data_IF_297186100748
#
_entry.id   IF_297186100748
#
_cell.length_a   1.000
_cell.length_b   1.000
_cell.length_c   1.000
_cell.angle_alpha   90.00
_cell.angle_beta   90.00
_cell.angle_gamma   90.00
#
_symmetry.space_group_name_H-M   'P 1'
#
loop_
_entity.id
_entity.type
_entity.pdbx_description
1 polymer ?
#
# COMPACT_ATOMS: atom_id res chain seq x y z
N UNK A 1 11.31 -5.58 7.93
CA UNK A 1 11.56 -7.32 7.26
C UNK A 1 12.32 -6.59 6.38
N UNK A 2 12.01 -7.35 5.33
CA UNK A 2 12.15 -6.75 3.39
C UNK A 2 10.97 -6.81 3.04
N UNK A 3 11.10 -5.95 2.15
CA UNK A 3 9.86 -4.79 1.50
C UNK A 3 8.71 -6.01 0.61
N UNK A 4 9.55 -7.10 -0.02
CA UNK A 4 9.29 -8.48 -0.07
C UNK A 4 8.41 -9.07 0.09
N UNK A 5 9.28 -9.40 2.21
CA UNK A 5 8.24 -10.32 2.60
C UNK A 5 6.73 -9.37 3.24
N UNK A 6 7.08 -7.91 3.62
CA UNK A 6 5.76 -7.20 3.56
C UNK A 6 4.79 -7.22 2.56
N UNK A 7 5.01 -6.88 1.35
CA UNK A 7 4.25 -6.90 0.50
C UNK A 7 3.23 -8.36 0.48
N UNK A 8 4.00 -9.50 0.30
CA UNK A 8 3.55 -10.78 0.44
C UNK A 8 2.40 -10.98 1.40
N UNK A 9 3.07 -10.54 2.69
CA UNK A 9 2.37 -10.78 4.25
C UNK A 9 1.23 -9.88 3.81
N UNK A 10 1.14 -8.78 3.15
CA UNK A 10 0.35 -7.63 3.17
C UNK A 10 -0.52 -8.02 2.32
N UNK A 11 -0.42 -8.28 1.26
CA UNK A 11 -1.53 -8.72 0.12
C UNK A 11 -2.42 -9.81 0.30
N UNK A 12 -1.99 -11.07 1.26
CA UNK A 12 -2.32 -11.86 2.10
C UNK A 12 -3.28 -11.84 2.94
N UNK A 13 -2.79 -10.45 3.74
CA UNK A 13 -3.97 -10.52 4.68
C UNK A 13 -4.60 -9.80 4.37
N UNK A 14 -4.69 -8.55 3.61
CA UNK A 14 -5.79 -7.67 3.05
C UNK A 14 -6.48 -8.96 2.19
N UNK A 15 -6.70 -9.49 1.49
CA UNK A 15 -7.35 -10.28 0.75
C UNK A 15 -8.23 -11.37 1.72
N UNK A 16 -7.48 -11.84 2.58
CA UNK A 16 -8.08 -12.83 3.84
C UNK A 16 -9.06 -12.33 4.41
N UNK A 17 -9.07 -11.30 5.08
CA UNK A 17 -9.52 -10.35 5.97
C UNK A 17 -10.77 -9.04 4.95
N UNK A 18 -10.75 -9.07 4.30
CA UNK A 18 -11.65 -8.03 3.38
C UNK A 18 -12.76 -9.33 2.22
N UNK A 19 -12.18 -10.31 2.14
CA UNK A 19 -12.87 -10.69 1.03
C UNK A 19 -13.33 -10.69 -0.10
N UNK A 20 -12.81 -9.87 -0.82
CA UNK A 20 -13.50 -9.35 -2.18
C UNK A 20 -14.68 -10.35 -2.93
N UNK A 21 -15.71 -9.43 -3.29
CA UNK A 21 -16.52 -10.05 -3.73
C UNK A 21 -16.99 -10.14 -5.12
N UNK A 22 -16.07 -9.33 -6.20
CA UNK A 22 -16.00 -9.10 -7.65
C UNK A 22 -14.34 -8.85 -8.07
N UNK A 23 -14.19 -9.31 -9.33
CA UNK A 23 -13.06 -9.23 -10.29
C UNK A 23 -12.76 -7.75 -9.86
N UNK A 24 -13.29 -6.28 -10.01
CA UNK A 24 -12.98 -5.04 -9.33
C UNK A 24 -12.35 -5.07 -8.23
N UNK A 25 -12.60 -5.48 -6.99
CA UNK A 25 -12.07 -5.55 -5.65
C UNK A 25 -11.10 -6.34 -5.51
N UNK A 26 -11.19 -7.48 -6.29
CA UNK A 26 -9.73 -8.10 -6.03
C UNK A 26 -8.26 -7.86 -6.79
N UNK A 27 -8.68 -6.89 -7.97
CA UNK A 27 -7.74 -6.09 -8.31
C UNK A 27 -7.28 -5.01 -7.85
N UNK A 28 -8.38 -4.49 -7.32
CA UNK A 28 -8.33 -3.22 -6.58
C UNK A 28 -7.63 -3.15 -4.79
N UNK A 29 -8.41 -4.32 -4.55
CA UNK A 29 -7.91 -4.92 -3.03
C UNK A 29 -6.86 -5.57 -2.97
N UNK A 30 -6.04 -5.96 -4.12
CA UNK A 30 -4.64 -6.64 -4.15
C UNK A 30 -3.72 -5.54 -4.43
N UNK A 31 -4.23 -4.41 -4.90
CA UNK A 31 -3.09 -3.50 -5.33
C UNK A 31 -2.90 -2.27 -3.97
N UNK A 32 -4.39 -2.09 -3.34
CA UNK A 32 -4.53 -1.21 -2.08
C UNK A 32 -3.63 -1.83 -1.48
N UNK A 33 -3.84 -3.13 -1.25
CA UNK A 33 -3.16 -3.90 -0.06
C UNK A 33 -1.44 -4.05 -0.17
N UNK A 34 -0.80 -4.47 -1.58
CA UNK A 34 0.29 -4.15 -1.83
C UNK A 34 0.47 -2.78 -1.65
N UNK A 35 0.39 -1.97 -1.70
CA UNK A 35 0.90 -0.45 -1.12
C UNK A 35 1.10 -0.12 -0.37
N UNK A 36 -0.17 -0.10 0.78
CA UNK A 36 -0.27 -0.08 1.83
C UNK A 36 0.97 -1.12 2.86
N UNK A 37 1.20 -2.28 2.22
CA UNK A 37 2.35 -2.63 2.75
C UNK A 37 3.63 -2.28 2.55
N UNK A 38 4.40 -1.49 1.39
CA UNK A 38 5.22 -1.15 1.23
C UNK A 38 5.40 0.01 1.05
N UNK A 39 4.19 0.92 1.14
CA UNK A 39 4.82 3.05 1.59
C UNK A 39 5.48 3.25 2.12
N UNK A 40 5.25 1.93 3.54
CA UNK A 40 6.45 2.78 4.49
C UNK A 40 7.46 2.73 4.31
N UNK A 41 7.97 1.93 3.66
CA UNK A 41 9.55 2.18 3.37
C UNK A 41 10.23 2.98 2.33
N UNK A 42 9.34 3.73 1.70
CA UNK A 42 9.55 4.89 1.06
C UNK A 42 10.74 6.03 1.14
N UNK A 43 10.94 5.66 2.55
CA UNK A 43 11.80 7.04 3.76
C UNK A 43 12.96 6.26 3.67
N UNK A 44 13.36 4.85 3.00
CA UNK A 44 14.44 4.19 2.85
C UNK A 44 15.37 5.15 1.49
N UNK A 45 15.95 5.75 1.92
CA UNK A 45 16.95 6.25 1.06
C UNK A 45 17.26 5.63 0.04
N UNK A 46 17.11 5.60 -1.00
CA UNK A 46 18.18 5.59 -2.66
C UNK A 46 18.76 6.69 -2.62
N UNK A 47 19.95 6.73 -3.05
CA UNK A 47 20.99 7.86 -3.50
C UNK A 47 20.65 8.65 -4.67
N UNK A 48 19.82 9.35 -4.67
CA UNK A 48 19.25 9.95 -5.81
C UNK A 48 18.10 10.56 -5.55
N UNK A 49 17.88 11.25 -4.34
CA UNK A 49 16.11 11.84 -4.08
C UNK A 49 15.72 12.55 -4.92
N UNK A 50 16.10 13.23 -6.27
CA UNK A 50 15.28 13.99 -7.11
C UNK A 50 15.15 13.30 -8.17
N UNK A 51 16.08 12.73 -8.59
CA UNK A 51 15.35 11.53 -9.65
C UNK A 51 14.72 10.12 -9.56
N UNK A 52 15.07 9.36 -7.97
CA UNK A 52 13.52 9.16 -7.81
C UNK A 52 12.01 9.45 -7.62
N UNK A 53 12.29 10.79 -7.11
CA UNK A 53 10.52 11.31 -7.22
C UNK A 53 10.27 11.83 -8.46
N UNK A 54 11.33 12.12 -9.18
CA UNK A 54 11.36 12.39 -10.96
C UNK A 54 10.51 11.40 -10.97
N UNK A 55 11.04 10.00 -10.99
CA UNK A 55 10.63 8.23 -11.41
C UNK A 55 9.24 8.16 -10.79
N UNK A 56 8.72 8.39 -9.37
CA UNK A 56 7.49 7.81 -9.12
C UNK A 56 6.66 8.77 -9.72
N UNK A 57 6.38 10.34 -9.97
CA UNK A 57 5.64 11.18 -11.03
C UNK A 57 5.94 10.66 -12.00
N UNK A 58 6.76 10.06 -12.51
CA UNK A 58 6.79 9.47 -13.79
C UNK A 58 5.79 8.46 -14.12
N UNK A 59 5.92 7.73 -13.22
CA UNK A 59 5.31 6.54 -13.26
C UNK A 59 3.30 6.43 -12.79
N UNK A 60 3.80 7.56 -11.82
CA UNK A 60 2.06 7.56 -11.28
C UNK A 60 1.36 8.54 -12.78
N UNK A 61 1.92 9.37 -13.34
CA UNK A 61 1.75 10.00 -14.91
C UNK A 61 1.40 9.24 -16.08
N UNK A 62 2.65 8.11 -15.97
CA UNK A 62 2.09 6.97 -16.85
C UNK A 62 0.98 5.74 -16.94
N UNK A 63 0.89 5.85 -15.39
CA UNK A 63 -0.51 4.62 -14.63
C UNK A 63 -1.62 5.19 -14.81
N UNK A 64 -1.84 6.47 -14.66
CA UNK A 64 -3.42 7.36 -14.99
C UNK A 64 -3.47 7.19 -16.73
N UNK A 65 -2.85 7.92 -17.19
CA UNK A 65 -2.41 7.50 -18.47
C UNK A 65 -2.86 6.20 -19.02
N UNK A 66 -2.09 4.92 -18.97
CA UNK A 66 -2.21 3.60 -19.20
C UNK A 66 -3.89 3.17 -18.84
N UNK A 67 -3.97 3.70 -17.73
CA UNK A 67 -5.80 3.39 -17.23
C UNK A 67 -6.68 4.03 -18.28
N UNK A 68 -5.97 5.39 -18.26
CA UNK A 68 -7.42 6.22 -19.23
C UNK A 68 -7.41 5.65 -21.09
N UNK A 69 -6.31 5.33 -21.05
CA UNK A 69 -6.31 4.37 -22.62
C UNK A 69 -7.04 3.11 -22.42
N UNK A 70 -7.00 2.44 -21.31
CA UNK A 70 -7.28 1.26 -21.28
C UNK A 70 -8.90 1.54 -21.47
N UNK A 71 -9.35 2.12 -20.69
CA UNK A 71 -10.87 2.30 -20.22
C UNK A 71 -11.33 3.15 -21.90
N UNK A 72 -10.75 3.91 -22.82
CA UNK A 72 -10.81 4.42 -23.99
C UNK A 72 -10.78 3.20 -24.96
N UNK A 73 -9.99 2.30 -25.03
CA UNK A 73 -10.03 0.63 -25.98
C UNK A 73 -11.06 0.25 -25.38
N UNK A 74 -11.38 -0.36 -24.05
CA UNK A 74 -12.02 -1.54 -23.76
C UNK A 74 -13.61 -0.84 -23.07
N UNK A 75 -13.99 0.44 -23.48
CA UNK A 75 -14.82 0.44 -22.80
C UNK A 75 -15.51 0.12 -21.29
N UNK A 76 -14.42 -0.12 -20.35
CA UNK A 76 -14.43 -0.77 -18.98
C UNK A 76 -15.31 -0.26 -18.40
N UNK A 77 -15.62 1.25 -18.44
CA UNK A 77 -16.91 2.38 -17.75
C UNK A 77 -16.22 2.79 -16.40
N UNK A 78 -14.89 3.31 -16.33
CA UNK A 78 -14.02 3.68 -15.43
C UNK A 78 -14.26 5.34 -15.53
N UNK A 79 -14.71 5.94 -16.89
CA UNK A 79 -14.67 7.24 -17.03
C UNK A 79 -16.28 7.21 -16.85
N UNK A 80 -17.11 6.87 -17.23
CA UNK A 80 -18.40 6.64 -17.30
C UNK A 80 -19.05 6.85 -15.78
N UNK A 81 -18.49 5.52 -15.03
CA UNK A 81 -18.65 5.55 -13.62
C UNK A 81 -17.86 6.91 -13.36
N UNK A 82 -17.52 7.60 -13.09
CA UNK A 82 -16.38 8.64 -12.35
C UNK A 82 -17.47 10.03 -12.95
N UNK A 83 -17.59 9.97 -14.04
CA UNK A 83 -18.46 11.47 -14.17
C UNK A 83 -19.80 11.92 -14.18
N UNK A 84 -20.68 11.01 -14.11
CA UNK A 84 -22.16 10.82 -13.46
C UNK A 84 -21.67 11.28 -11.44
N UNK A 85 -20.79 10.96 -10.74
CA UNK A 85 -20.88 11.14 -9.11
C UNK A 85 -20.10 11.48 -8.63
N UNK A 86 -18.72 11.91 -9.47
CA UNK A 86 -16.82 12.18 -8.95
C UNK A 86 -17.27 13.95 -8.29
N UNK A 87 -17.01 14.29 -7.27
CA UNK A 87 -16.56 15.57 -7.40
C UNK A 87 -14.87 15.67 -7.69
N UNK A 88 -14.97 16.05 -8.57
CA UNK A 88 -13.56 15.69 -9.45
C UNK A 88 -12.36 16.59 -8.59
N UNK A 89 -12.73 17.70 -8.01
CA UNK A 89 -12.29 19.05 -7.33
C UNK A 89 -11.60 18.28 -5.67
N UNK A 90 -12.76 17.02 -4.76
CA UNK A 90 -12.47 16.20 -3.96
C UNK A 90 -11.19 15.09 -4.48
N UNK A 91 -11.69 14.51 -5.34
CA UNK A 91 -10.25 13.45 -5.65
C UNK A 91 -9.39 14.35 -5.88
N UNK A 92 -9.12 15.50 -6.60
CA UNK A 92 -7.59 16.46 -7.07
C UNK A 92 -6.83 16.18 -5.51
N UNK A 93 -7.78 16.95 -5.18
CA UNK A 93 -7.36 17.39 -3.85
C UNK A 93 -6.59 16.01 -3.08
N UNK A 94 -7.13 15.27 -2.71
CA UNK A 94 -6.97 13.74 -2.31
C UNK A 94 -5.77 13.07 -2.78
N UNK A 95 -5.74 13.22 -3.69
CA UNK A 95 -4.47 12.78 -4.79
C UNK A 95 -3.56 13.67 -4.22
N UNK A 96 -3.29 14.86 -4.63
CA UNK A 96 -1.75 15.94 -3.94
C UNK A 96 -1.59 15.59 -2.35
N UNK A 97 -2.70 15.54 -1.53
CA UNK A 97 -2.59 15.57 -0.39
C UNK A 97 -1.29 13.82 0.27
N UNK A 98 -2.61 13.32 -0.67
CA UNK A 98 -1.53 11.82 -0.46
C UNK A 98 -0.36 11.97 -0.96
N UNK A 99 0.59 12.52 -2.05
CA UNK A 99 1.39 12.62 -2.42
C UNK A 99 2.36 13.45 -1.77
N UNK A 100 1.76 14.69 -1.11
CA UNK A 100 2.48 15.79 -0.49
C UNK A 100 3.14 14.95 0.68
N UNK A 101 2.00 14.12 1.14
CA UNK A 101 2.25 13.68 2.60
C UNK A 101 3.49 12.23 2.44
N UNK A 102 3.38 11.52 0.89
CA UNK A 102 4.50 10.66 0.52
C UNK A 102 6.18 11.19 0.65
N UNK A 103 5.53 12.64 -0.13
CA UNK A 103 7.22 13.72 -0.12
C UNK A 103 7.68 14.32 0.75
N UNK A 104 6.84 13.90 1.64
CA UNK A 104 7.11 14.61 3.12
C UNK A 104 7.46 13.52 4.06
N UNK A 105 6.98 12.01 3.42
CA UNK A 105 7.55 10.96 3.95
C UNK A 105 8.95 10.77 4.09
N UNK A 106 9.43 10.65 2.34
CA UNK A 106 10.87 10.46 1.87
C UNK A 106 11.62 11.36 2.66
N UNK A 107 11.73 12.14 2.94
CA UNK A 107 12.42 13.44 3.41
C UNK A 107 12.50 12.83 5.08
N UNK A 108 11.43 12.40 5.92
CA UNK A 108 11.65 11.93 7.24
C UNK A 108 12.53 11.20 7.62
N UNK A 109 12.95 10.58 8.92
CA UNK A 109 14.29 9.91 8.81
C UNK A 109 13.18 8.54 9.15
N UNK A 110 14.25 7.47 8.34
CA UNK A 110 13.76 6.03 8.86
C UNK A 110 13.11 5.58 10.30
N UNK A 111 12.09 4.80 9.72
CA UNK A 111 11.11 4.04 11.01
C UNK A 111 10.62 5.41 11.95
N UNK A 112 10.26 6.73 11.49
CA UNK A 112 9.75 7.96 12.20
C UNK A 112 8.31 7.89 11.89
N UNK A 113 8.08 9.05 10.84
CA UNK A 113 6.62 9.64 10.60
C UNK A 113 6.06 8.40 9.65
N UNK A 114 6.78 7.81 8.71
CA UNK A 114 6.32 6.77 7.81
C UNK A 114 6.18 5.45 8.39
N UNK A 115 6.15 4.80 9.69
CA UNK A 115 6.36 3.93 10.16
C UNK A 115 4.81 4.18 11.62
N UNK A 116 4.43 4.83 11.19
CA UNK A 116 3.52 5.57 12.11
C UNK A 116 1.84 5.32 11.98
N UNK A 117 0.89 5.07 13.14
CA UNK A 117 -0.57 5.17 13.48
C UNK A 117 -1.57 6.92 12.36
N UNK A 118 0.05 7.78 12.81
CA UNK A 118 -0.66 9.09 11.43
C UNK A 118 -0.30 8.99 10.35
N UNK A 119 0.28 8.62 10.28
CA UNK A 119 0.66 8.34 8.59
C UNK A 119 -0.35 7.38 7.88
N UNK A 120 -0.65 6.32 8.30
CA UNK A 120 -1.30 5.37 8.59
C UNK A 120 -2.77 5.86 8.06
N UNK A 121 -3.45 6.60 9.11
CA UNK A 121 -4.60 7.62 9.05
C UNK A 121 -5.05 8.45 7.97
N UNK A 122 -3.59 9.34 7.82
CA UNK A 122 -3.51 10.26 6.76
C UNK A 122 -3.21 9.57 5.70
N UNK A 123 -2.85 8.63 4.96
CA UNK A 123 -2.57 8.20 3.51
C UNK A 123 -4.06 7.02 3.16
N UNK A 124 -4.56 6.43 4.37
CA UNK A 124 -5.95 5.93 4.35
C UNK A 124 -6.67 6.95 3.87
N UNK A 125 -7.41 7.93 5.00
CA UNK A 125 -7.69 8.85 4.64
C UNK A 125 -7.95 9.52 3.23
N UNK A 126 -6.94 9.91 2.86
CA UNK A 126 -6.80 10.18 1.05
C UNK A 126 -7.17 9.22 -0.07
N UNK A 127 -7.39 8.06 0.58
CA UNK A 127 -7.34 7.16 -0.40
C UNK A 127 -8.91 6.76 -0.58
N UNK A 128 -9.18 6.93 0.85
CA UNK A 128 -11.03 7.11 1.03
C UNK A 128 -11.44 7.92 0.71
N UNK A 129 -11.18 9.17 -0.18
CA UNK A 129 -12.01 10.53 -0.35
C UNK A 129 -11.57 10.37 -2.11
N UNK A 130 -10.61 9.23 -2.54
CA UNK A 130 -10.69 9.47 -3.90
C UNK A 130 -10.83 7.84 -4.59
N UNK A 131 -10.35 6.24 -4.05
CA UNK A 131 -10.11 5.48 -3.91
C UNK A 131 -10.83 4.87 -3.04
N UNK A 132 -11.86 4.80 -2.32
CA UNK A 132 -12.87 3.90 -1.10
C UNK A 132 -12.60 2.41 -1.19
N UNK A 133 -12.82 1.93 -2.51
CA UNK A 133 -12.39 0.18 -2.62
C UNK A 133 -11.40 -0.14 -2.61
N UNK A 134 -10.58 0.72 -2.30
CA UNK A 134 -8.65 0.66 -2.27
C UNK A 134 -8.21 0.69 -0.38
N UNK A 135 -9.12 1.52 0.04
CA UNK A 135 -8.67 2.05 1.26
C UNK A 135 -8.69 1.24 2.82
N UNK A 136 -9.69 0.19 2.61
CA UNK A 136 -9.50 -0.79 3.63
C UNK A 136 -8.12 -1.81 3.57
N UNK A 137 -8.26 -2.10 2.20
CA UNK A 137 -7.21 -3.12 2.16
C UNK A 137 -5.49 -2.34 2.11
N UNK A 138 -5.41 -1.37 1.72
CA UNK A 138 -4.21 -0.30 1.71
C UNK A 138 -4.41 -0.26 3.74
N UNK A 139 -4.98 -0.19 4.03
CA UNK A 139 -5.12 -0.31 5.92
C UNK A 139 -4.74 -1.18 6.68
N UNK A 140 -5.40 -2.74 6.18
CA UNK A 140 -4.47 -3.86 6.14
C UNK A 140 -3.13 -3.94 6.06
N UNK A 141 -2.83 -3.85 4.73
CA UNK A 141 -1.19 -3.91 4.11
C UNK A 141 -0.78 -3.13 4.94
N UNK A 142 -1.05 -1.89 5.11
CA UNK A 142 -0.12 -0.75 6.19
C UNK A 142 0.55 -1.25 7.67
N UNK A 143 -1.07 -1.95 8.22
CA UNK A 143 -1.05 -2.44 9.52
C UNK A 143 -0.26 -3.73 9.91
N UNK A 144 0.09 -4.49 8.80
CA UNK A 144 0.91 -5.16 8.36
C UNK A 144 2.72 -5.00 8.11
N UNK A 145 2.30 -3.90 8.13
CA UNK A 145 4.23 -3.72 7.97
C UNK A 145 4.49 -3.15 9.10
N UNK A 146 3.36 -2.18 9.71
CA UNK A 146 3.87 -1.79 11.32
C UNK A 146 4.05 -2.70 12.32
N UNK A 147 2.90 -4.24 12.15
CA UNK A 147 3.28 -5.11 12.80
C UNK A 147 4.85 -5.84 12.78
N UNK A 148 5.04 -6.17 11.32
CA UNK A 148 6.13 -7.04 11.00
C UNK A 148 7.36 -6.26 11.85
N UNK A 149 7.05 -5.13 11.47
CA UNK A 149 8.65 -4.34 11.86
C UNK A 149 8.37 -3.75 13.39
N UNK A 150 7.37 -4.10 14.03
CA UNK A 150 7.18 -4.12 15.20
C UNK A 150 7.78 -5.20 16.30
N UNK A 151 8.11 -6.60 15.38
CA UNK A 151 8.94 -7.91 15.98
C UNK A 151 10.23 -7.42 15.59
N UNK A 152 10.42 -6.62 15.05
CA UNK A 152 11.99 -6.33 14.45
C UNK A 152 12.62 -5.68 15.59
N UNK A 153 13.85 -6.52 15.07
CA UNK A 153 14.89 -5.68 16.28
C UNK A 153 15.34 -4.71 16.50
N UNK A 154 14.89 -3.54 15.53
CA UNK A 154 15.01 -1.96 15.44
C UNK A 154 13.76 -1.29 16.44
N UNK A 155 12.60 -1.70 15.75
CA UNK A 155 11.55 -1.25 16.61
C UNK A 155 11.01 -0.04 15.75
N UNK A 156 10.09 0.62 15.98
CA UNK A 156 9.31 1.91 15.34
C UNK A 156 9.10 2.72 16.20
N UNK A 157 8.65 4.11 15.56
CA UNK A 157 7.97 5.49 16.36
C UNK A 157 6.45 5.54 15.84
N UNK A 158 5.73 4.26 16.46
CA UNK A 158 4.41 4.06 16.14
C UNK A 158 3.34 5.42 16.28
N UNK A 159 3.99 6.19 17.74
CA UNK A 159 3.15 7.23 18.10
C UNK A 159 3.86 8.52 17.24
N UNK A 160 3.68 8.81 16.50
CA UNK A 160 4.70 10.04 15.91
C UNK A 160 3.93 11.49 16.57
N UNK A 161 4.20 12.30 16.48
CA UNK A 161 6.31 13.02 17.00
C UNK A 161 6.46 12.70 17.81
N UNK A 162 5.77 11.23 18.80
CA UNK A 162 6.63 11.22 20.15
C UNK A 162 7.88 10.59 19.81
N UNK A 163 9.25 10.70 20.79
CA UNK A 163 10.60 10.42 20.33
C UNK A 163 10.71 8.60 20.93
N UNK A 164 9.76 8.32 21.05
CA UNK A 164 9.76 6.55 21.97
C UNK A 164 9.89 5.60 20.98
N UNK A 165 10.85 4.95 20.61
CA UNK A 165 10.40 3.95 19.80
C UNK A 165 10.07 2.33 20.66
N UNK A 166 8.88 1.73 19.94
CA UNK A 166 8.60 0.29 20.56
C UNK A 166 8.40 -0.57 19.30
N UNK A 167 8.23 -2.06 20.12
CA UNK A 167 8.55 -3.24 19.38
C UNK A 167 9.13 -4.21 20.60
N UNK A 168 8.99 -5.47 20.11
CA UNK A 168 9.24 -6.73 20.80
C UNK A 168 10.56 -7.01 20.34
N UNK A 169 11.28 -6.54 19.04
CA UNK A 169 12.60 -6.79 19.32
C UNK A 169 13.03 -8.03 19.25
N UNK A 170 12.06 -9.25 18.51
CA UNK A 170 12.73 -10.72 18.78
C UNK A 170 13.59 -11.29 17.46
N UNK A 171 12.94 -10.21 16.50
CA UNK A 171 12.89 -10.80 14.95
C UNK A 171 14.41 -10.04 13.77
N UNK A 172 15.09 -10.58 13.62
CA UNK A 172 16.24 -9.67 12.58
C UNK A 172 15.52 -9.53 11.42
N UNK A 173 15.79 -8.58 10.60
CA UNK A 173 15.18 -7.86 8.94
C UNK A 173 15.87 -8.84 7.83
N UNK A 174 16.79 -9.65 8.51
CA UNK A 174 17.51 -10.50 6.84
C UNK A 174 17.40 -12.05 8.00
N UNK A 175 17.75 -13.19 7.44
CA UNK A 175 17.83 -14.88 7.28
C UNK A 175 16.19 -15.44 8.05
N UNK A 176 16.42 -16.93 8.21
CA UNK A 176 15.78 -17.80 8.33
C UNK A 176 14.08 -17.17 8.58
N UNK A 177 13.90 -17.00 9.25
CA UNK A 177 12.38 -16.04 9.51
C UNK A 177 11.54 -15.85 8.37
N UNK A 178 12.39 -14.33 7.68
CA UNK A 178 12.06 -13.63 6.91
C UNK A 178 12.20 -14.32 6.15
N UNK A 179 13.08 -15.38 5.18
CA UNK A 179 12.81 -16.43 4.00
C UNK A 179 11.97 -16.88 4.07
N UNK A 180 11.07 -17.95 5.28
CA UNK A 180 10.03 -18.73 5.75
C UNK A 180 9.07 -17.74 5.58
N UNK A 181 8.83 -16.62 5.98
CA UNK A 181 7.70 -15.83 6.00
C UNK A 181 7.64 -15.39 4.46
N UNK A 182 8.30 -15.15 3.81
CA UNK A 182 8.54 -14.57 2.26
C UNK A 182 8.25 -15.80 1.24
N UNK A 183 8.93 -17.26 2.22
CA UNK A 183 8.44 -18.58 1.04
C UNK A 183 6.92 -18.80 1.64
N UNK A 184 6.57 -18.96 2.02
CA UNK A 184 4.94 -19.57 2.64
C UNK A 184 4.29 -18.43 2.60
N UNK A 185 4.30 -17.19 2.48
CA UNK A 185 3.68 -16.22 2.12
C UNK A 185 3.11 -16.06 0.89
N UNK A 186 4.59 -16.16 0.10
CA UNK A 186 3.99 -16.75 -1.39
C UNK A 186 3.44 -17.30 -1.92
N UNK A 187 3.69 -18.14 -1.29
CA UNK A 187 2.26 -19.96 -1.33
C UNK A 187 1.10 -19.24 -1.11
N UNK A 188 0.58 -19.11 -0.03
CA UNK A 188 0.10 -18.25 0.62
C UNK A 188 -1.05 -17.71 -0.40
N UNK A 189 -0.48 -16.46 -0.70
CA UNK A 189 -0.90 -15.24 -1.52
C UNK A 189 -1.41 -15.88 -2.75
N UNK A 190 -0.70 -16.46 -3.57
CA UNK A 190 -1.05 -17.10 -4.60
C UNK A 190 -2.25 -17.86 -4.76
N UNK A 191 -2.44 -18.63 -3.51
CA UNK A 191 -3.29 -19.88 -3.37
C UNK A 191 -4.31 -18.95 -3.06
N UNK A 192 -4.29 -17.83 -2.41
CA UNK A 192 -5.75 -17.19 -1.87
C UNK A 192 -6.30 -16.75 -3.00
N UNK A 193 -5.40 -15.90 -3.87
CA UNK A 193 -5.96 -15.17 -5.50
C UNK A 193 -6.96 -15.91 -6.28
N UNK A 194 -5.72 -17.01 -6.32
CA UNK A 194 -6.50 -18.39 -7.08
C UNK A 194 -8.32 -18.96 -6.39
N UNK A 195 -8.39 -18.99 -5.25
CA UNK A 195 -9.35 -18.97 -4.48
C UNK A 195 -10.41 -17.95 -4.76
N UNK A 196 -10.63 -16.81 -4.44
CA UNK A 196 -11.19 -15.71 -4.48
C UNK A 196 -11.64 -15.41 -6.17
N UNK A 197 -10.23 -15.46 -6.86
CA UNK A 197 -10.97 -15.52 -8.33
C UNK A 197 -11.66 -16.76 -8.59
N UNK A 198 -11.59 -17.67 -8.51
CA UNK A 198 -12.60 -19.15 -8.99
C UNK A 198 -14.01 -18.69 -8.60
N UNK A 199 -13.52 -18.37 -6.79
CA UNK A 199 -15.25 -18.11 -6.25
C UNK A 199 -15.85 -16.71 -6.90
N UNK A 200 -15.24 -15.97 -7.37
CA UNK A 200 -15.76 -14.68 -8.25
C UNK A 200 -16.35 -15.08 -9.39
N UNK A 201 -15.79 -16.00 -10.20
CA UNK A 201 -16.05 -16.46 -11.61
C UNK A 201 -17.36 -17.54 -12.00
N UNK A 202 -17.51 -18.59 -10.76
CA UNK A 202 -18.32 -19.71 -10.73
C UNK A 202 -19.51 -18.42 -9.75
#
# INVERSE_FOLDING_TARGET
MLGKTHAVVGVTTGLLVLQPRNMTELVVGTAGALIGSVISDIDVGTSGSHRDANKMIALMVSTVAAVGVADYIWQIGIYSRMIQHVNLVRIWLSVQAFLTICAMGMKSRHRTFMHSFLAMALLTGCLWMFLPAAAGYFTVGFSTHLLLDFFNKKGERIFFPAKKYFGIRILSSSGLVNDVLFGVGFLAMIRVIWMLAKRICL
#
